data_IF_768801190367
#
_entry.id   IF_768801190367
#
_cell.length_a   1.000
_cell.length_b   1.000
_cell.length_c   1.000
_cell.angle_alpha   90.00
_cell.angle_beta   90.00
_cell.angle_gamma   90.00
#
_symmetry.space_group_name_H-M   'P 1'
#
loop_
_entity.id
_entity.type
_entity.pdbx_description
1 polymer ?
#
# COMPACT_ATOMS: atom_id res chain seq x y z
N UNK A 1 6.09 9.53 4.42
CA UNK A 1 5.28 8.81 3.87
C UNK A 1 5.20 7.78 4.75
N UNK A 2 4.60 7.01 4.99
CA UNK A 2 4.47 5.76 5.16
C UNK A 2 5.61 4.51 4.82
N UNK A 3 6.02 4.07 5.65
CA UNK A 3 7.05 2.66 5.67
C UNK A 3 7.92 1.85 7.10
N UNK A 4 8.52 0.86 7.23
CA UNK A 4 8.52 0.19 7.88
C UNK A 4 9.82 1.19 8.55
N UNK A 5 9.89 0.81 10.32
CA UNK A 5 11.11 1.82 10.43
C UNK A 5 12.24 0.70 10.72
N UNK A 6 12.35 -0.52 10.48
CA UNK A 6 13.14 -1.39 10.59
C UNK A 6 13.06 -2.40 9.58
N UNK A 7 13.67 -3.55 8.68
CA UNK A 7 13.18 -4.52 8.41
C UNK A 7 14.53 -5.37 7.94
N UNK A 8 14.48 -6.76 8.37
CA UNK A 8 15.45 -8.17 7.68
C UNK A 8 16.03 -7.73 7.00
N UNK A 9 15.66 -7.82 5.87
CA UNK A 9 15.86 -7.64 4.53
C UNK A 9 15.78 -6.76 3.71
N UNK A 10 16.90 -5.66 2.98
CA UNK A 10 16.47 -4.78 2.47
C UNK A 10 15.81 -5.09 0.97
N UNK A 11 16.00 -5.41 0.54
CA UNK A 11 15.41 -6.46 -0.89
C UNK A 11 15.00 -7.89 -1.07
N UNK A 12 13.38 -7.54 -1.72
CA UNK A 12 12.29 -8.84 -2.11
C UNK A 12 12.25 -8.90 -2.84
N UNK A 13 11.56 -10.73 -2.85
CA UNK A 13 11.13 -10.89 -4.49
C UNK A 13 9.59 -10.26 -4.86
N UNK A 14 9.51 -10.23 -5.54
CA UNK A 14 8.37 -9.38 -6.56
C UNK A 14 6.73 -10.04 -6.03
N UNK A 15 7.05 -11.56 -5.80
CA UNK A 15 5.99 -12.42 -5.69
C UNK A 15 4.99 -12.40 -6.79
N UNK A 16 3.89 -13.02 -6.47
CA UNK A 16 2.42 -13.02 -7.40
C UNK A 16 1.44 -12.35 -6.74
N UNK A 17 0.59 -11.54 -7.23
CA UNK A 17 -0.40 -11.43 -6.39
C UNK A 17 -1.86 -12.20 -6.81
N UNK A 18 -1.83 -13.15 -6.26
CA UNK A 18 -3.09 -13.99 -6.58
C UNK A 18 -4.37 -14.32 -5.49
N UNK A 19 -5.59 -14.74 -5.98
CA UNK A 19 -7.08 -14.69 -5.31
C UNK A 19 -7.43 -13.34 -4.13
N UNK A 20 -8.29 -13.89 -3.74
CA UNK A 20 -9.43 -13.03 -2.71
C UNK A 20 -9.07 -12.61 -1.67
N UNK A 21 -8.72 -11.60 -0.95
CA UNK A 21 -8.94 -11.09 0.68
C UNK A 21 -9.68 -11.82 1.24
N UNK A 22 -9.21 -12.68 2.17
CA UNK A 22 -10.39 -13.37 2.97
C UNK A 22 -10.59 -12.77 4.15
N UNK A 23 -8.89 -12.00 4.78
CA UNK A 23 -8.86 -11.41 5.43
C UNK A 23 -8.72 -9.76 5.51
N UNK A 24 -9.38 -9.07 6.08
CA UNK A 24 -9.56 -7.72 6.43
C UNK A 24 -10.16 -7.14 4.91
N UNK A 25 -11.45 -8.12 4.84
CA UNK A 25 -12.57 -7.57 3.91
C UNK A 25 -13.84 -7.39 4.67
N UNK A 26 -14.11 -7.30 6.33
CA UNK A 26 -14.89 -6.83 6.85
C UNK A 26 -14.86 -5.28 7.27
N UNK A 27 -15.45 -4.37 7.44
CA UNK A 27 -15.36 -2.94 8.25
C UNK A 27 -15.29 -3.27 9.80
N UNK A 28 -14.99 -3.03 10.53
CA UNK A 28 -14.22 -3.21 11.88
C UNK A 28 -14.17 -2.10 12.52
N UNK A 29 -13.62 -0.56 12.20
CA UNK A 29 -13.99 0.60 13.27
C UNK A 29 -14.79 1.47 12.93
N UNK A 30 -14.92 1.85 11.47
CA UNK A 30 -15.87 2.80 10.84
C UNK A 30 -17.41 2.09 10.81
N UNK A 31 -18.27 2.68 10.05
CA UNK A 31 -19.58 2.80 9.49
C UNK A 31 -19.68 2.23 7.82
N UNK A 32 -18.54 3.23 7.41
CA UNK A 32 -18.26 3.10 5.60
C UNK A 32 -17.02 2.51 5.57
N UNK A 33 -16.73 1.81 4.23
CA UNK A 33 -15.59 1.59 3.89
C UNK A 33 -15.16 1.58 2.13
N UNK A 34 -13.42 1.92 1.46
CA UNK A 34 -13.70 1.54 0.57
C UNK A 34 -12.66 0.27 0.31
N UNK A 35 -13.52 -0.56 -0.58
CA UNK A 35 -13.17 -1.94 -0.79
C UNK A 35 -12.35 -1.98 -2.09
N UNK A 36 -11.35 -2.47 -1.97
CA UNK A 36 -10.72 -3.07 -3.47
C UNK A 36 -11.60 -3.75 -4.24
N UNK A 37 -11.98 -3.54 -5.81
CA UNK A 37 -12.66 -4.43 -6.34
C UNK A 37 -11.36 -5.33 -7.15
N UNK A 38 -10.32 -4.97 -7.34
CA UNK A 38 -8.71 -4.99 -8.25
C UNK A 38 -7.80 -5.39 -7.15
N UNK A 39 -7.17 -5.99 -8.06
CA UNK A 39 -5.78 -6.29 -7.45
C UNK A 39 -4.97 -5.44 -8.18
N UNK A 40 -3.75 -4.77 -7.34
CA UNK A 40 -2.48 -4.26 -7.53
C UNK A 40 -1.75 -4.10 -6.36
N UNK A 41 -0.59 -2.88 -6.37
CA UNK A 41 -0.03 -2.41 -5.85
C UNK A 41 0.08 -1.17 -5.40
N UNK A 42 -0.45 -0.72 -4.02
CA UNK A 42 -0.96 1.03 -3.74
C UNK A 42 0.45 1.18 -3.45
N UNK A 43 1.46 2.30 -3.78
CA UNK A 43 2.05 3.24 -3.04
C UNK A 43 2.10 3.78 -1.40
N UNK A 44 2.87 4.24 -1.00
CA UNK A 44 2.72 5.23 -0.15
C UNK A 44 2.31 6.56 -0.14
N UNK A 45 2.44 6.88 -1.59
CA UNK A 45 2.52 7.94 -2.38
C UNK A 45 0.94 8.33 -2.48
N UNK A 46 0.49 7.15 -3.07
CA UNK A 46 -1.02 7.07 -3.13
C UNK A 46 -2.33 7.02 -2.23
N UNK A 47 -1.76 6.09 -0.77
CA UNK A 47 -2.14 5.97 0.66
C UNK A 47 -2.60 7.42 1.04
N UNK A 48 -1.10 8.11 0.73
CA UNK A 48 -1.16 9.68 1.09
C UNK A 48 -1.89 10.44 0.38
N UNK A 49 -2.19 10.68 -0.23
CA UNK A 49 -3.00 11.51 -1.21
C UNK A 49 -4.12 11.17 -1.57
N UNK A 50 -4.89 9.62 -1.37
CA UNK A 50 -6.72 9.76 -1.32
C UNK A 50 -6.74 9.90 0.37
N UNK A 51 -5.70 9.72 1.50
CA UNK A 51 -6.44 9.92 3.27
C UNK A 51 -5.97 11.41 3.22
N UNK A 52 -5.28 12.40 2.38
CA UNK A 52 -5.51 13.72 2.20
C UNK A 52 -7.13 14.30 1.66
N UNK A 53 -7.11 13.44 0.47
CA UNK A 53 -8.47 13.90 -0.36
C UNK A 53 -10.01 13.59 0.57
N UNK A 54 -9.76 12.42 0.81
CA UNK A 54 -10.79 12.11 1.92
C UNK A 54 -10.85 13.25 3.25
N UNK A 55 -9.66 13.51 4.19
CA UNK A 55 -9.86 14.43 5.28
C UNK A 55 -10.14 15.65 4.98
N UNK A 56 -9.89 16.37 3.48
CA UNK A 56 -10.16 17.40 3.22
C UNK A 56 -11.93 17.79 2.82
N UNK A 57 -12.48 16.55 2.27
CA UNK A 57 -13.40 16.35 1.54
C UNK A 57 -14.56 16.74 2.90
N UNK A 58 -14.00 15.62 4.39
CA UNK A 58 -15.08 15.54 5.22
C UNK A 58 -14.86 16.99 6.16
N UNK A 59 -13.83 17.97 5.92
CA UNK A 59 -13.51 18.67 6.97
C UNK A 59 -13.80 18.40 8.43
N UNK A 60 -14.62 18.96 9.43
CA UNK A 60 -14.47 18.69 10.84
C UNK A 60 -15.81 17.46 11.10
N UNK A 61 -15.00 16.61 11.91
CA UNK A 61 -15.76 15.42 12.60
C UNK A 61 -15.71 14.10 12.00
N UNK A 62 -14.84 13.86 11.12
CA UNK A 62 -14.84 12.27 10.63
C UNK A 62 -13.68 12.12 10.91
N UNK A 63 -13.62 10.59 11.85
CA UNK A 63 -12.27 9.64 11.72
C UNK A 63 -12.39 8.86 10.67
N UNK A 64 -11.06 8.84 9.92
CA UNK A 64 -10.24 7.96 9.11
C UNK A 64 -9.30 6.75 9.70
N UNK A 65 -9.51 5.59 9.06
CA UNK A 65 -8.71 4.72 9.60
C UNK A 65 -8.36 4.16 8.05
N UNK A 66 -6.82 3.98 8.10
CA UNK A 66 -6.22 3.39 6.84
C UNK A 66 -6.21 1.39 7.23
N UNK A 67 -6.85 1.19 6.37
CA UNK A 67 -6.50 -0.27 6.52
C UNK A 67 -5.51 -1.33 5.75
N UNK A 68 -4.38 -0.68 5.15
CA UNK A 68 -3.52 -0.83 4.79
C UNK A 68 -1.90 -0.33 4.76
N UNK A 69 -1.09 -0.53 5.06
CA UNK A 69 0.27 -0.36 5.37
C UNK A 69 1.29 -1.07 4.05
N UNK A 70 2.08 0.22 3.52
CA UNK A 70 2.52 -0.57 2.49
C UNK A 70 4.28 -0.79 3.33
N UNK A 71 4.16 -2.20 3.19
CA UNK A 71 5.36 -2.56 3.62
C UNK A 71 6.44 -3.73 3.22
N UNK A 72 6.13 -3.83 1.62
CA UNK A 72 7.07 -4.11 1.24
C UNK A 72 7.71 -3.54 -0.05
N UNK A 73 9.19 -3.59 0.41
CA UNK A 73 10.18 -2.93 -0.97
C UNK A 73 10.33 -2.92 -1.83
N UNK A 74 9.94 -1.96 -3.20
CA UNK A 74 10.08 -2.13 -4.72
C UNK A 74 11.52 -1.56 -5.10
N UNK A 75 12.50 -2.66 -5.52
CA UNK A 75 13.70 -1.92 -6.00
C UNK A 75 13.59 -1.18 -7.43
N UNK A 76 14.84 -0.31 -7.79
CA UNK A 76 14.86 0.23 -9.12
C UNK A 76 16.10 0.36 -9.42
N UNK A 77 16.71 -0.10 -10.43
CA UNK A 77 17.68 0.20 -11.25
C UNK A 77 18.53 1.89 -11.52
N UNK A 78 19.10 1.94 -11.54
CA UNK A 78 19.35 3.88 -12.18
C UNK A 78 19.29 3.82 -13.50
N UNK A 79 18.84 5.04 -14.69
CA UNK A 79 18.92 4.79 -15.87
C UNK A 79 20.46 4.98 -16.04
N UNK A 80 20.42 4.47 -17.13
CA UNK A 80 21.93 4.21 -18.11
C UNK A 80 22.53 3.41 -17.30
N UNK A 81 22.13 2.38 -16.45
CA UNK A 81 22.93 1.39 -16.02
C UNK A 81 22.44 0.44 -17.12
N UNK A 82 24.02 -1.16 -17.69
CA UNK A 82 23.42 -2.18 -18.07
C UNK A 82 22.89 -3.14 -17.24
N UNK A 83 22.38 -4.61 -17.65
CA UNK A 83 21.76 -5.19 -16.73
C UNK A 83 23.47 -5.99 -16.37
N UNK A 84 22.85 -6.91 -15.06
CA UNK A 84 23.36 -7.49 -14.31
C UNK A 84 24.55 -7.12 -13.17
N UNK A 85 25.19 -6.88 -12.10
CA UNK A 85 25.64 -6.61 -11.02
C UNK A 85 24.82 -6.52 -9.64
N UNK A 86 24.14 -7.57 -10.07
CA UNK A 86 23.03 -7.79 -8.71
C UNK A 86 22.07 -6.72 -8.97
N UNK A 87 20.84 -6.80 -7.77
CA UNK A 87 19.40 -5.80 -7.68
C UNK A 87 19.85 -4.26 -7.25
N UNK A 88 19.48 -3.75 -7.69
CA UNK A 88 19.11 -2.59 -7.41
C UNK A 88 18.56 -1.68 -6.00
N UNK A 89 18.68 -0.88 -5.62
CA UNK A 89 18.44 -0.41 -3.98
C UNK A 89 16.69 0.43 -4.19
N UNK A 90 16.29 -0.46 -2.39
CA UNK A 90 14.83 0.19 -2.61
C UNK A 90 14.58 1.43 -2.84
N UNK A 91 13.41 1.64 -3.65
CA UNK A 91 13.41 3.08 -3.93
C UNK A 91 11.76 3.40 -3.52
N UNK A 92 11.09 2.69 -3.46
CA UNK A 92 9.52 2.95 -2.76
C UNK A 92 8.75 1.44 -1.96
N UNK A 93 8.28 2.10 -1.20
CA UNK A 93 7.19 0.87 -0.27
C UNK A 93 5.68 0.67 -0.71
N UNK A 94 5.26 -0.57 -1.31
CA UNK A 94 4.02 -0.91 -1.86
C UNK A 94 3.26 -1.49 -0.72
N UNK A 95 2.26 -1.62 -0.43
CA UNK A 95 0.70 -2.25 -0.37
C UNK A 95 0.34 -3.31 -1.41
N UNK A 96 0.48 -4.61 -1.07
CA UNK A 96 -0.21 -5.53 -1.74
C UNK A 96 -1.34 -5.45 -1.66
N UNK A 97 -2.09 -4.98 -2.66
CA UNK A 97 -3.65 -5.43 -2.12
C UNK A 97 -4.55 -6.43 -3.06
N UNK A 98 -5.39 -7.27 -2.54
CA UNK A 98 -6.05 -8.04 -2.94
C UNK A 98 -7.37 -7.66 -3.65
N UNK A 99 -8.26 -8.31 -4.69
CA UNK A 99 -9.50 -7.70 -4.06
C UNK A 99 -10.31 -7.99 -3.08
N UNK A 100 -11.45 -7.28 -3.12
CA UNK A 100 -12.49 -7.79 -1.33
C UNK A 100 -11.63 -6.42 -0.48
N UNK A 101 -10.19 -6.41 -0.26
CA UNK A 101 -9.38 -5.79 0.42
C UNK A 101 -10.17 -4.79 1.09
N UNK A 102 -10.30 -4.38 2.07
CA UNK A 102 -10.40 -2.82 2.59
C UNK A 102 -9.64 -1.84 2.99
N UNK A 103 -9.30 -0.75 2.28
CA UNK A 103 -8.36 0.23 1.83
C UNK A 103 -8.82 1.25 3.34
N UNK A 104 -9.46 2.18 3.24
CA UNK A 104 -10.29 2.45 4.47
C UNK A 104 -11.22 2.59 4.86
N UNK A 105 -11.69 3.33 6.24
CA UNK A 105 -13.05 3.42 6.51
C UNK A 105 -13.23 4.44 7.46
N UNK A 106 -13.96 5.08 7.37
CA UNK A 106 -14.92 6.02 7.87
C UNK A 106 -16.29 6.00 9.34
#
# INVERSE_FOLDING_TARGET
MLMPKKVKYRKQQRGKNRGIALRGAKVSFGDYALQAVERGWVTARQIEAARIAMTRHVKRGGKIWIRVFPDKPVTKKPLETRMGKGKGNPEEWVAVVRPARILYEM
#
